data_IF_178842884805
#
_entry.id   IF_178842884805
#
_cell.length_a   1.000
_cell.length_b   1.000
_cell.length_c   1.000
_cell.angle_alpha   90.00
_cell.angle_beta   90.00
_cell.angle_gamma   90.00
#
_symmetry.space_group_name_H-M   'P 1'
#
loop_
_entity.id
_entity.type
_entity.pdbx_description
1 polymer ?
#
# COMPACT_ATOMS: atom_id res chain seq x y z
N UNK A 1 -25.14 -5.59 28.23
CA UNK A 1 -25.15 -5.96 26.79
C UNK A 1 -23.98 -5.00 26.17
N UNK A 2 -22.76 -5.50 26.14
CA UNK A 2 -21.61 -5.42 25.70
C UNK A 2 -21.52 -5.56 24.37
N UNK A 3 -21.89 -4.19 23.68
CA UNK A 3 -22.04 -4.54 22.03
C UNK A 3 -20.42 -4.06 21.79
N UNK A 4 -19.29 -4.91 21.82
CA UNK A 4 -18.52 -4.87 21.40
C UNK A 4 -18.77 -4.71 19.55
N UNK A 5 -18.42 -3.39 19.29
CA UNK A 5 -18.47 -3.01 17.70
C UNK A 5 -17.25 -3.43 17.16
N UNK A 6 -17.44 -4.40 16.42
CA UNK A 6 -16.25 -5.39 15.78
C UNK A 6 -16.10 -4.78 14.81
N UNK A 7 -15.22 -2.80 15.21
CA UNK A 7 -14.81 -2.32 13.94
C UNK A 7 -13.48 -3.24 13.28
N UNK A 8 -12.96 -4.42 13.67
CA UNK A 8 -12.27 -4.99 13.25
C UNK A 8 -12.15 -5.96 11.92
N UNK A 9 -13.58 -5.89 11.66
CA UNK A 9 -14.69 -6.29 10.57
C UNK A 9 -15.13 -5.16 9.76
N UNK A 10 -14.71 -3.70 10.27
CA UNK A 10 -15.38 -2.74 9.74
C UNK A 10 -14.47 -2.52 8.09
N UNK A 11 -14.96 -2.24 7.63
CA UNK A 11 -14.59 -2.30 5.94
C UNK A 11 -13.87 -1.26 5.74
N UNK A 12 -14.48 0.13 6.65
CA UNK A 12 -14.13 1.13 6.13
C UNK A 12 -12.90 1.60 6.91
N UNK A 13 -12.88 1.01 7.92
CA UNK A 13 -11.32 0.92 9.28
C UNK A 13 -10.55 0.16 8.55
N UNK A 14 -10.74 -1.27 7.38
CA UNK A 14 -9.41 -1.76 7.09
C UNK A 14 -9.25 -1.11 5.45
N UNK A 15 -10.17 -0.54 4.97
CA UNK A 15 -9.98 0.20 3.70
C UNK A 15 -8.99 1.37 3.82
N UNK A 16 -9.26 2.27 5.23
CA UNK A 16 -8.71 3.52 5.36
C UNK A 16 -7.19 3.42 6.04
N UNK A 17 -6.90 2.34 7.19
CA UNK A 17 -5.68 1.45 7.02
C UNK A 17 -4.87 0.87 6.31
N UNK A 18 -5.37 0.12 5.12
CA UNK A 18 -4.55 -0.11 3.70
C UNK A 18 -4.67 0.79 3.09
N UNK A 19 -4.93 2.13 3.13
CA UNK A 19 -4.55 3.37 2.23
C UNK A 19 -3.95 4.18 2.99
N UNK A 20 -3.99 4.12 4.12
CA UNK A 20 -2.51 5.15 4.80
C UNK A 20 -1.65 4.44 4.91
N UNK A 21 -1.40 3.19 5.45
CA UNK A 21 -0.33 2.73 5.78
C UNK A 21 0.55 2.49 4.16
N UNK A 22 -0.32 2.20 3.20
CA UNK A 22 0.27 2.00 1.81
C UNK A 22 0.88 3.46 1.18
N UNK A 23 0.21 4.51 1.62
CA UNK A 23 0.69 5.64 1.56
C UNK A 23 1.98 5.72 2.49
N UNK A 24 1.94 5.69 3.22
CA UNK A 24 3.41 6.11 4.23
C UNK A 24 4.09 5.30 3.68
N UNK A 25 3.88 3.99 3.48
CA UNK A 25 5.44 3.04 2.94
C UNK A 25 5.64 3.44 1.81
N UNK A 26 5.17 3.64 0.98
CA UNK A 26 5.37 3.98 -0.56
C UNK A 26 6.49 5.55 -0.85
N UNK A 27 6.08 6.32 0.31
CA UNK A 27 6.94 7.32 0.35
C UNK A 27 8.66 7.22 0.45
N UNK A 28 8.30 5.81 1.50
CA UNK A 28 9.77 5.38 2.06
C UNK A 28 10.67 4.35 1.17
N UNK A 29 9.45 3.35 0.90
CA UNK A 29 10.62 2.47 0.13
C UNK A 29 9.57 1.51 -0.98
N UNK A 30 10.44 1.75 -2.16
CA UNK A 30 9.44 0.84 -3.37
C UNK A 30 9.11 -0.59 -3.72
N UNK A 31 10.12 -1.19 -2.62
CA UNK A 31 9.40 -2.48 -2.58
C UNK A 31 10.22 -3.12 -0.96
N UNK A 32 8.81 -2.67 -0.76
CA UNK A 32 8.55 -3.27 1.42
C UNK A 32 8.18 -4.42 1.46
N UNK A 33 9.22 -5.05 2.73
CA UNK A 33 9.20 -6.62 3.37
C UNK A 33 7.77 -6.33 4.06
N UNK A 34 7.33 -7.64 4.11
CA UNK A 34 6.13 -7.76 5.27
C UNK A 34 6.23 -7.38 6.55
N UNK A 35 7.52 -7.23 6.94
CA UNK A 35 7.75 -6.23 8.18
C UNK A 35 7.42 -4.91 8.57
N UNK A 36 8.26 -4.08 7.53
CA UNK A 36 7.51 -2.79 6.79
C UNK A 36 6.39 -2.30 6.86
N UNK A 37 5.91 -3.44 5.86
CA UNK A 37 4.09 -3.18 5.44
C UNK A 37 3.33 -3.32 6.92
N UNK A 38 3.73 -4.34 8.11
CA UNK A 38 3.38 -4.52 9.24
C UNK A 38 3.29 -3.55 10.11
N UNK A 39 4.69 -3.15 10.02
CA UNK A 39 5.11 -1.80 10.97
C UNK A 39 4.21 -0.12 10.56
N UNK A 40 4.02 -0.05 9.50
CA UNK A 40 3.74 0.97 8.99
C UNK A 40 2.22 0.78 9.09
N UNK A 41 1.74 0.08 8.95
CA UNK A 41 -0.47 -0.35 9.65
C UNK A 41 0.04 0.06 10.99
N UNK A 42 0.72 -0.53 11.55
CA UNK A 42 0.38 -0.49 13.30
C UNK A 42 0.77 0.75 13.48
N UNK A 43 1.53 1.54 12.73
CA UNK A 43 1.89 3.34 13.23
C UNK A 43 1.07 4.01 12.82
N UNK A 44 0.11 3.90 11.90
CA UNK A 44 -0.76 3.93 11.10
C UNK A 44 -2.14 4.14 11.98
N UNK A 45 -2.47 2.74 12.45
CA UNK A 45 -3.88 2.79 13.46
C UNK A 45 -3.27 3.65 14.41
N UNK A 46 -2.24 3.91 15.31
CA UNK A 46 -1.93 3.92 16.57
C UNK A 46 -1.89 5.19 17.04
N UNK A 47 -2.25 6.39 15.41
CA UNK A 47 -2.14 7.56 15.28
C UNK A 47 -3.31 7.80 14.61
N UNK A 48 -4.09 7.18 14.20
CA UNK A 48 -5.35 7.90 13.20
C UNK A 48 -6.76 6.88 14.10
N UNK A 49 -6.15 6.19 15.36
CA UNK A 49 -7.13 5.21 15.76
C UNK A 49 -6.74 4.88 17.30
N UNK A 50 -5.69 5.34 17.61
CA UNK A 50 -5.46 5.04 18.86
C UNK A 50 -6.15 4.72 20.39
N UNK A 51 -7.78 5.03 20.42
CA UNK A 51 -8.50 4.50 21.31
C UNK A 51 -8.89 3.16 20.81
N UNK A 52 -8.93 3.04 19.79
CA UNK A 52 -9.03 1.50 19.11
C UNK A 52 -7.93 0.77 19.63
N UNK A 53 -6.60 1.02 19.03
CA UNK A 53 -5.10 0.12 19.26
C UNK A 53 -5.05 0.14 20.73
N UNK A 54 -5.69 0.45 22.02
CA UNK A 54 -4.99 0.54 22.92
C UNK A 54 -6.26 -0.74 23.81
N UNK A 55 -7.33 -0.94 23.16
CA UNK A 55 -7.93 -1.88 22.83
C UNK A 55 -7.76 -3.13 22.29
N UNK A 56 -6.41 -3.38 21.77
CA UNK A 56 -6.03 -4.96 20.84
C UNK A 56 -4.91 -5.14 22.05
N UNK A 57 -5.33 -6.56 22.10
CA UNK A 57 -4.16 -7.21 22.77
C UNK A 57 -3.51 -7.42 21.75
N UNK A 58 -2.31 -7.31 22.05
CA UNK A 58 -1.09 -8.07 20.89
C UNK A 58 -1.32 -9.03 19.57
N UNK A 59 -1.89 -9.55 20.66
CA UNK A 59 -2.33 -10.74 20.25
C UNK A 59 -3.48 -10.96 18.87
N UNK A 60 -4.36 -10.36 19.01
CA UNK A 60 -5.19 -9.95 18.04
C UNK A 60 -4.82 -8.98 17.05
N UNK A 61 -4.31 -8.05 17.08
CA UNK A 61 -3.49 -7.00 16.13
C UNK A 61 -3.11 -7.99 15.15
N UNK A 62 -1.87 -9.35 15.74
CA UNK A 62 -1.57 -10.00 14.63
C UNK A 62 -2.36 -11.06 13.83
N UNK A 63 -3.74 -11.34 14.46
CA UNK A 63 -4.31 -12.57 13.82
C UNK A 63 -5.36 -11.00 12.78
N UNK A 64 -5.36 -10.00 12.94
CA UNK A 64 -5.72 -9.00 12.09
C UNK A 64 -5.22 -8.50 10.79
N UNK A 65 -3.63 -8.14 11.53
CA UNK A 65 -2.88 -8.11 9.98
C UNK A 65 -3.05 -9.70 9.10
N UNK A 66 -2.58 -10.72 9.49
CA UNK A 66 -2.93 -11.96 9.04
C UNK A 66 -4.37 -11.79 7.78
N UNK A 67 -5.02 -11.28 8.63
CA UNK A 67 -6.68 -11.80 7.85
C UNK A 67 -7.01 -10.68 7.32
N UNK A 68 -6.39 -9.28 6.84
CA UNK A 68 -7.07 -7.99 6.79
C UNK A 68 -6.04 -7.56 5.87
N UNK A 69 -4.31 -7.60 6.04
CA UNK A 69 -3.46 -6.78 5.48
C UNK A 69 -2.53 -7.38 4.34
N UNK A 70 -3.74 -9.09 3.86
CA UNK A 70 -3.10 -9.73 2.75
C UNK A 70 -3.19 -8.51 1.59
N UNK A 71 -4.17 -7.61 1.42
CA UNK A 71 -4.42 -6.79 0.24
C UNK A 71 -3.00 -5.92 0.35
N UNK A 72 -2.24 -5.66 0.98
CA UNK A 72 -0.98 -5.53 1.34
C UNK A 72 0.38 -5.37 0.06
N UNK A 73 0.33 -7.26 -0.15
CA UNK A 73 0.99 -7.86 -0.72
C UNK A 73 0.68 -7.85 -2.17
N UNK A 74 -0.76 -8.12 -2.33
CA UNK A 74 -1.24 -7.75 -3.57
C UNK A 74 -1.06 -6.41 -4.07
N UNK A 75 -1.22 -5.31 -3.45
CA UNK A 75 -1.00 -4.06 -3.62
C UNK A 75 0.80 -3.38 -4.16
N UNK A 76 1.49 -4.02 -3.23
CA UNK A 76 2.76 -3.81 -3.85
C UNK A 76 3.22 -5.00 -5.04
N UNK A 77 2.46 -5.94 -4.77
CA UNK A 77 2.44 -6.72 -6.71
C UNK A 77 1.75 -6.27 -7.84
N UNK A 78 0.95 -5.06 -7.80
CA UNK A 78 0.37 -4.27 -8.72
C UNK A 78 0.93 -3.14 -9.36
N UNK A 79 1.87 -2.54 -7.76
CA UNK A 79 2.86 -1.43 -8.31
C UNK A 79 3.81 -1.95 -9.12
N UNK A 80 4.43 -3.36 -8.75
CA UNK A 80 5.47 -3.25 -10.14
C UNK A 80 4.89 -3.97 -11.14
N UNK A 81 4.10 -4.86 -11.06
CA UNK A 81 3.34 -4.97 -12.44
C UNK A 81 2.76 -3.39 -13.28
N UNK A 82 2.62 -2.65 -12.76
CA UNK A 82 2.09 -0.87 -13.41
C UNK A 82 3.38 -0.47 -13.47
N UNK A 83 4.43 -0.53 -12.90
CA UNK A 83 5.83 0.39 -12.93
C UNK A 83 6.33 -0.60 -13.96
N UNK A 84 6.29 -1.64 -13.92
CA UNK A 84 6.96 -2.15 -15.08
C UNK A 84 6.15 -2.19 -16.61
N UNK A 85 4.96 -1.91 -16.40
CA UNK A 85 3.83 -1.62 -17.82
C UNK A 85 4.34 -0.06 -18.26
N UNK A 86 4.65 0.40 -17.53
CA UNK A 86 4.16 2.00 -18.15
C UNK A 86 5.98 2.25 -18.59
N UNK A 87 6.64 2.34 -17.42
CA UNK A 87 8.01 3.07 -17.46
C UNK A 87 9.21 1.76 -17.52
N UNK A 88 9.06 0.57 -18.51
CA UNK A 88 9.49 -0.75 -18.50
C UNK A 88 11.21 -0.22 -19.04
N UNK A 89 10.78 0.52 -20.37
CA UNK A 89 11.82 1.13 -21.25
C UNK A 89 12.86 2.06 -20.60
N UNK A 90 12.52 2.64 -19.17
CA UNK A 90 13.39 3.92 -19.20
C UNK A 90 13.71 3.19 -17.28
N UNK A 91 13.08 2.44 -16.91
CA UNK A 91 14.22 1.31 -15.86
C UNK A 91 15.05 0.38 -16.45
N UNK A 92 16.22 0.47 -15.75
CA UNK A 92 17.15 -0.59 -15.91
C UNK A 92 16.54 -2.40 -16.26
N UNK A 93 16.86 -2.96 -17.36
CA UNK A 93 16.78 -4.32 -17.07
C UNK A 93 17.26 -5.09 -16.07
N UNK A 94 16.50 -5.89 -15.62
CA UNK A 94 16.82 -6.76 -14.39
C UNK A 94 16.20 -8.61 -14.84
N UNK A 95 16.95 -9.46 -15.01
CA UNK A 95 16.55 -10.45 -15.43
C UNK A 95 16.03 -11.43 -13.88
N UNK A 96 15.76 -13.16 -14.16
CA UNK A 96 15.08 -13.53 -13.10
C UNK A 96 16.40 -14.19 -12.55
N UNK A 97 17.70 -14.33 -13.02
CA UNK A 97 18.90 -15.17 -12.58
C UNK A 97 19.95 -14.17 -11.86
N UNK A 98 19.13 -12.63 -12.01
CA UNK A 98 19.76 -11.60 -11.08
C UNK A 98 20.09 -12.19 -9.12
N UNK A 99 21.41 -11.92 -9.14
CA UNK A 99 21.92 -11.96 -7.15
C UNK A 99 20.67 -11.19 -7.00
N UNK A 100 20.88 -11.83 -5.38
CA UNK A 100 19.95 -10.86 -4.74
C UNK A 100 20.88 -9.04 -4.06
N UNK A 101 21.92 -9.17 -4.47
CA UNK A 101 22.65 -8.09 -4.35
C UNK A 101 22.43 -7.18 -5.28
N UNK A 102 22.13 -7.42 -7.16
CA UNK A 102 22.02 -6.52 -7.81
C UNK A 102 20.23 -6.47 -7.98
N UNK A 103 19.69 -7.39 -7.46
CA UNK A 103 18.38 -7.18 -7.18
C UNK A 103 18.04 -5.79 -6.17
N UNK A 104 19.18 -5.79 -4.94
CA UNK A 104 19.01 -4.83 -4.44
C UNK A 104 19.07 -3.35 -4.27
N UNK A 105 20.72 -3.46 -5.41
CA UNK A 105 21.35 -2.53 -6.04
C UNK A 105 20.42 -1.94 -7.16
N UNK A 106 19.45 -2.71 -8.59
CA UNK A 106 17.94 -2.05 -8.91
C UNK A 106 17.00 -1.68 -8.46
N UNK A 107 16.78 -2.11 -7.18
CA UNK A 107 15.97 -0.98 -6.33
C UNK A 107 16.10 0.04 -5.84
N UNK A 108 17.45 0.10 -5.82
CA UNK A 108 18.02 1.41 -5.20
C UNK A 108 18.56 2.32 -6.15
N UNK A 109 18.32 1.86 -7.35
CA UNK A 109 18.80 2.92 -8.53
C UNK A 109 17.94 4.23 -8.86
N UNK A 110 18.53 5.28 -8.85
CA UNK A 110 18.04 6.26 -9.21
C UNK A 110 17.13 6.76 -10.32
N UNK A 111 17.23 5.80 -11.47
CA UNK A 111 16.24 5.29 -12.48
C UNK A 111 14.64 4.55 -11.97
N UNK A 112 15.25 3.73 -11.33
CA UNK A 112 13.91 3.08 -10.51
C UNK A 112 12.60 3.38 -9.74
N UNK A 113 13.89 4.78 -8.91
CA UNK A 113 13.19 5.80 -7.80
C UNK A 113 12.77 6.73 -8.86
N UNK A 114 13.27 7.58 -9.78
CA UNK A 114 12.34 8.09 -10.43
C UNK A 114 11.13 7.48 -10.89
N UNK A 115 11.02 6.33 -11.48
CA UNK A 115 9.89 5.77 -12.71
C UNK A 115 8.81 5.17 -11.84
N UNK A 116 9.33 5.33 -10.20
CA UNK A 116 8.36 4.67 -9.20
C UNK A 116 7.68 6.18 -8.76
N UNK A 117 8.29 7.34 -8.42
CA UNK A 117 7.54 8.31 -7.86
C UNK A 117 6.96 9.04 -8.98
N UNK A 118 7.04 8.51 -10.62
CA UNK A 118 5.83 8.86 -11.64
C UNK A 118 4.85 8.55 -11.11
N UNK A 119 4.41 7.64 -10.61
CA UNK A 119 3.12 6.38 -10.48
C UNK A 119 2.35 7.50 -9.33
N UNK A 120 3.19 8.55 -8.44
CA UNK A 120 1.96 9.43 -7.81
C UNK A 120 1.67 10.84 -8.70
N UNK A 121 2.72 11.01 -9.34
CA UNK A 121 2.59 11.77 -10.41
C UNK A 121 0.90 12.31 -11.23
N UNK A 122 0.12 13.20 -11.15
CA UNK A 122 -0.72 13.81 -11.58
C UNK A 122 -1.15 13.53 -13.38
N UNK A 123 -2.05 12.49 -13.81
CA UNK A 123 -1.99 12.37 -15.07
C UNK A 123 -2.53 13.26 -15.62
N UNK A 124 -3.35 13.88 -15.44
CA UNK A 124 -4.44 15.10 -15.65
C UNK A 124 -4.04 16.24 -14.54
N UNK A 125 -3.77 17.52 -15.16
CA UNK A 125 -3.58 18.58 -14.68
C UNK A 125 -5.18 19.00 -13.39
N UNK A 126 -4.72 19.05 -12.34
CA UNK A 126 -5.73 19.08 -11.25
C UNK A 126 -6.80 18.30 -10.86
N UNK A 127 -6.13 16.69 -10.58
CA UNK A 127 -6.99 15.53 -10.96
C UNK A 127 -6.33 14.98 -9.91
N UNK A 128 -6.70 14.04 -9.30
CA UNK A 128 -6.93 13.08 -8.54
C UNK A 128 -6.58 11.45 -9.49
N UNK A 129 -6.01 11.52 -10.24
CA UNK A 129 -5.94 10.55 -11.18
C UNK A 129 -4.36 10.48 -11.63
N UNK A 130 -4.15 9.38 -10.62
CA UNK A 130 -2.88 8.95 -10.69
C UNK A 130 -2.07 7.47 -10.73
N UNK A 131 -1.70 6.99 -11.24
CA UNK A 131 -1.46 5.57 -11.26
C UNK A 131 -1.81 4.54 -10.30
N UNK A 132 -1.05 5.36 -9.06
CA UNK A 132 -1.41 5.02 -7.69
C UNK A 132 -2.69 4.67 -7.41
N UNK A 133 -3.80 5.85 -7.45
CA UNK A 133 -4.80 5.64 -7.69
C UNK A 133 -6.12 5.07 -8.14
N UNK A 134 -5.19 4.64 -9.64
CA UNK A 134 -5.63 3.74 -10.33
C UNK A 134 -5.40 2.20 -9.79
N UNK A 135 -4.06 1.84 -9.89
CA UNK A 135 -3.35 0.60 -8.69
C UNK A 135 -4.79 0.60 -7.82
N UNK A 136 -5.19 1.33 -6.89
CA UNK A 136 -5.81 0.95 -5.30
C UNK A 136 -7.40 1.13 -5.98
N UNK A 137 -7.91 1.59 -6.77
CA UNK A 137 -9.26 1.62 -7.52
C UNK A 137 -9.33 0.05 -7.99
N UNK A 138 -8.21 -0.75 -8.63
CA UNK A 138 -8.28 -1.90 -9.32
C UNK A 138 -8.41 -3.16 -8.05
N UNK A 139 -7.68 -2.28 -6.70
CA UNK A 139 -7.64 -3.93 -5.39
C UNK A 139 -9.19 -3.52 -4.61
N UNK A 140 -9.25 -2.18 -4.48
CA UNK A 140 -10.85 -1.76 -3.63
C UNK A 140 -11.17 -0.87 -4.68
N UNK A 141 -11.90 -1.96 -5.52
CA UNK A 141 -13.02 -0.58 -6.42
C UNK A 141 -13.95 -0.39 -5.06
N UNK A 142 -14.33 1.17 -5.25
CA UNK A 142 -15.06 1.65 -4.20
C UNK A 142 -16.24 0.49 -4.21
N UNK A 143 -17.03 0.32 -3.25
CA UNK A 143 -18.18 -0.21 -3.37
C UNK A 143 -19.32 1.01 -3.04
N UNK A 144 -19.43 1.59 -4.55
CA UNK A 144 -20.08 2.58 -4.76
C UNK A 144 -19.88 4.13 -4.51
N UNK A 145 -18.82 4.83 -5.54
CA UNK A 145 -18.63 6.24 -6.02
C UNK A 145 -20.29 6.62 -6.38
N UNK A 146 -21.16 7.37 -5.05
CA UNK A 146 -22.43 7.90 -5.40
C UNK A 146 -21.54 9.27 -5.53
N UNK A 147 -21.10 9.57 -7.04
CA UNK A 147 -21.45 11.00 -7.36
C UNK A 147 -22.30 11.57 -6.64
N UNK A 148 -22.19 12.41 -5.82
CA UNK A 148 -23.76 13.77 -4.93
C UNK A 148 -23.19 14.45 -6.33
N UNK A 149 -24.42 14.43 -7.29
CA UNK A 149 -24.09 16.07 -8.16
C UNK A 149 -24.75 17.43 -7.47
#
# INVERSE_FOLDING_TARGET
MDNSFDITNDKAFKEDTIKGAAKALIEKVIYPENSQIKSEAEKYVRENYAEFFERFILKDWNIYYVNNIHGLGTLTNKIKETLFSVYRNLIEPINNKAKPDEVIMWKKSTKTNECYQKLFEELEEDSDNTYMNRILHKIWPDAKLHLKK
#
